data_IF_643343956834
#
_entry.id   IF_643343956834
#
_cell.length_a   1.000
_cell.length_b   1.000
_cell.length_c   1.000
_cell.angle_alpha   90.00
_cell.angle_beta   90.00
_cell.angle_gamma   90.00
#
_symmetry.space_group_name_H-M   'P 1'
#
loop_
_entity.id
_entity.type
_entity.pdbx_description
1 polymer ?
#
# COMPACT_ATOMS: atom_id res chain seq x y z
N UNK A 1 -10.18 68.75 23.91
CA UNK A 1 -9.18 68.46 23.13
C UNK A 1 -9.18 66.89 23.18
N UNK A 2 -9.76 66.53 22.20
CA UNK A 2 -10.55 65.57 22.17
C UNK A 2 -9.63 64.11 21.44
N UNK A 3 -9.18 63.16 21.85
CA UNK A 3 -8.75 62.04 21.03
C UNK A 3 -9.80 61.32 20.90
N UNK A 4 -10.50 61.22 19.85
CA UNK A 4 -11.75 60.36 19.33
C UNK A 4 -10.68 59.04 18.66
N UNK A 5 -11.28 57.94 18.92
CA UNK A 5 -10.35 56.70 18.34
C UNK A 5 -11.86 56.55 16.94
N UNK A 6 -10.83 56.84 16.18
CA UNK A 6 -12.05 56.32 14.66
C UNK A 6 -11.52 54.91 14.38
N UNK A 7 -12.17 53.90 14.73
CA UNK A 7 -12.13 52.40 14.10
C UNK A 7 -12.58 53.00 12.61
N UNK A 8 -11.85 52.70 11.84
CA UNK A 8 -11.75 52.69 10.33
C UNK A 8 -12.41 51.09 10.58
N UNK A 9 -13.87 50.44 9.75
CA UNK A 9 -13.82 49.85 9.60
C UNK A 9 -13.41 49.84 8.41
N UNK A 10 -12.77 48.36 7.72
CA UNK A 10 -11.69 48.27 6.40
C UNK A 10 -12.87 47.53 6.02
N UNK A 11 -13.55 48.06 4.90
CA UNK A 11 -14.54 46.71 4.00
C UNK A 11 -13.41 46.56 2.90
N UNK A 12 -12.66 45.63 3.14
CA UNK A 12 -11.81 45.20 2.58
C UNK A 12 -13.18 44.44 1.29
N UNK A 13 -13.35 45.17 0.42
CA UNK A 13 -14.28 45.14 -0.79
C UNK A 13 -13.30 43.79 -1.61
N UNK A 14 -13.81 43.00 -1.74
CA UNK A 14 -13.46 41.88 -2.73
C UNK A 14 -13.37 42.34 -3.84
N UNK A 15 -11.87 43.02 -3.88
CA UNK A 15 -11.52 43.47 -5.57
C UNK A 15 -11.87 42.30 -6.56
N UNK A 16 -13.23 42.18 -7.23
CA UNK A 16 -13.13 41.31 -8.40
C UNK A 16 -12.39 40.99 -9.05
N UNK A 17 -11.72 40.16 -9.31
CA UNK A 17 -10.82 39.29 -9.82
C UNK A 17 -11.01 39.92 -11.55
N UNK A 18 -10.46 40.40 -12.17
CA UNK A 18 -11.08 41.07 -13.49
C UNK A 18 -10.83 39.51 -14.22
N UNK A 19 -12.28 39.59 -15.34
CA UNK A 19 -12.08 38.49 -16.17
C UNK A 19 -11.02 37.80 -16.94
N UNK A 20 -10.28 38.48 -17.00
CA UNK A 20 -9.34 37.74 -17.39
C UNK A 20 -8.62 36.88 -16.80
N UNK A 21 -8.87 36.84 -15.47
CA UNK A 21 -8.25 35.64 -14.48
C UNK A 21 -9.39 34.28 -14.65
N UNK A 22 -10.26 34.05 -15.73
CA UNK A 22 -10.72 32.71 -16.12
C UNK A 22 -9.85 31.59 -15.89
N UNK A 23 -9.62 30.85 -15.11
CA UNK A 23 -8.77 29.38 -15.69
C UNK A 23 -8.95 29.03 -17.08
N UNK A 24 -8.18 29.66 -17.96
CA UNK A 24 -7.79 29.34 -19.31
C UNK A 24 -7.34 28.01 -19.44
N UNK A 25 -8.15 26.65 -18.89
CA UNK A 25 -7.79 25.15 -19.41
C UNK A 25 -8.98 24.65 -18.47
N UNK A 26 -10.23 24.75 -19.99
CA UNK A 26 -10.69 23.38 -20.16
C UNK A 26 -10.09 21.79 -20.17
N UNK A 27 -9.88 21.38 -18.68
CA UNK A 27 -8.80 19.82 -18.40
C UNK A 27 -9.42 19.44 -19.81
N UNK A 28 -8.44 18.86 -20.86
CA UNK A 28 -8.90 18.10 -21.98
C UNK A 28 -8.34 16.97 -21.05
N UNK A 29 -9.90 16.27 -20.56
CA UNK A 29 -9.30 14.71 -19.61
C UNK A 29 -9.45 13.63 -20.89
N UNK A 30 -7.88 13.56 -21.20
CA UNK A 30 -8.16 12.27 -21.96
C UNK A 30 -8.67 11.17 -21.46
N UNK A 31 -9.45 10.45 -22.39
CA UNK A 31 -10.61 9.55 -22.41
C UNK A 31 -10.12 8.47 -21.54
N UNK A 32 -8.35 8.08 -21.03
CA UNK A 32 -8.14 6.61 -20.24
C UNK A 32 -6.56 7.39 -19.31
N UNK A 33 -6.99 9.12 -19.06
CA UNK A 33 -6.25 9.56 -17.90
C UNK A 33 -7.27 10.07 -16.48
N UNK A 34 -7.21 8.75 -15.70
CA UNK A 34 -8.00 9.48 -14.28
C UNK A 34 -6.35 9.52 -13.38
N UNK A 35 -7.18 10.32 -12.23
CA UNK A 35 -6.33 10.75 -11.14
C UNK A 35 -5.73 9.17 -10.89
N UNK A 36 -4.70 8.99 -10.31
CA UNK A 36 -3.95 7.89 -10.22
C UNK A 36 -3.06 7.25 -11.11
N UNK A 37 -3.31 7.61 -11.91
CA UNK A 37 -3.05 6.25 -13.55
C UNK A 37 -1.79 7.07 -13.44
N UNK A 38 -0.52 6.14 -12.85
CA UNK A 38 0.65 6.29 -12.83
C UNK A 38 1.05 5.29 -14.05
N UNK A 39 1.64 5.46 -15.37
CA UNK A 39 1.82 4.12 -15.99
C UNK A 39 2.76 3.43 -15.54
N UNK A 40 4.26 4.29 -14.80
CA UNK A 40 4.74 3.21 -14.15
C UNK A 40 4.68 2.22 -13.07
N UNK A 41 3.27 2.73 -11.94
CA UNK A 41 2.47 2.17 -11.05
C UNK A 41 2.17 0.93 -11.56
N UNK A 42 1.30 1.26 -13.16
CA UNK A 42 0.36 0.14 -13.17
C UNK A 42 1.27 -1.06 -13.93
N UNK A 43 2.15 -0.64 -14.34
CA UNK A 43 3.45 -1.78 -14.56
C UNK A 43 3.75 -2.47 -13.39
N UNK A 44 4.43 -1.96 -12.36
CA UNK A 44 4.75 -2.32 -10.87
C UNK A 44 3.71 -3.11 -10.19
N UNK A 45 2.12 -2.44 -10.64
CA UNK A 45 1.23 -3.83 -10.03
C UNK A 45 0.47 -4.94 -10.72
N UNK A 46 1.13 -5.12 -12.26
CA UNK A 46 0.59 -5.98 -13.09
C UNK A 46 1.80 -7.27 -12.58
N UNK A 47 3.61 -6.60 -12.27
CA UNK A 47 4.12 -7.75 -12.03
C UNK A 47 4.18 -8.11 -10.11
N UNK A 48 3.27 -7.95 -9.74
CA UNK A 48 2.37 -8.38 -8.79
C UNK A 48 1.18 -9.30 -8.73
N UNK A 49 0.92 -9.33 -10.07
CA UNK A 49 -0.31 -10.01 -10.80
C UNK A 49 -1.56 -9.42 -10.29
N UNK A 50 -1.65 -7.94 -10.26
CA UNK A 50 -2.69 -7.31 -10.34
C UNK A 50 -3.20 -5.97 -11.14
N UNK A 51 -3.94 -6.19 -12.22
CA UNK A 51 -3.89 -5.33 -13.40
C UNK A 51 -5.08 -4.50 -13.02
N UNK A 52 -4.81 -3.24 -12.72
CA UNK A 52 -6.24 -2.26 -12.88
C UNK A 52 -7.00 -1.54 -13.77
N UNK A 53 -8.47 -2.96 -14.33
CA UNK A 53 -8.98 -2.53 -15.44
C UNK A 53 -10.15 -1.38 -15.41
N UNK A 54 -10.32 -1.00 -14.28
CA UNK A 54 -11.15 0.33 -14.44
C UNK A 54 -10.96 1.65 -14.06
N UNK A 55 -10.69 2.70 -13.07
CA UNK A 55 -10.78 3.65 -12.79
C UNK A 55 -9.31 4.18 -12.62
N UNK A 56 -9.13 4.03 -11.00
CA UNK A 56 -7.75 4.49 -10.44
C UNK A 56 -7.12 3.50 -9.33
N UNK A 57 -5.64 3.64 -10.02
CA UNK A 57 -4.75 2.89 -8.58
C UNK A 57 -4.03 3.88 -8.29
N UNK A 58 -4.22 4.28 -6.78
CA UNK A 58 -3.37 5.57 -5.92
C UNK A 58 -2.18 4.64 -5.62
N UNK A 59 -0.93 5.22 -6.15
CA UNK A 59 0.51 5.25 -5.12
C UNK A 59 0.03 6.16 -4.32
N UNK A 60 0.41 5.51 -2.74
CA UNK A 60 0.48 6.22 -1.63
C UNK A 60 1.40 6.08 -0.74
N UNK A 61 2.43 7.01 -1.00
CA UNK A 61 4.09 7.09 -0.06
C UNK A 61 3.84 8.24 1.10
N UNK A 62 2.76 9.31 1.05
CA UNK A 62 3.25 10.65 1.43
C UNK A 62 1.20 11.21 1.94
N UNK A 63 1.36 11.27 3.16
CA UNK A 63 -0.27 11.93 3.51
C UNK A 63 -0.66 12.67 2.49
N UNK A 64 -0.26 13.29 1.55
CA UNK A 64 -0.36 14.54 0.74
C UNK A 64 -1.35 12.99 -0.70
N UNK A 65 -0.67 12.15 -0.38
CA UNK A 65 -1.36 11.41 -1.82
C UNK A 65 -2.52 10.41 -1.47
N UNK A 66 -3.14 10.91 -0.27
CA UNK A 66 -4.33 10.21 0.37
C UNK A 66 -5.25 11.06 0.14
N UNK A 67 -5.21 12.45 0.17
CA UNK A 67 -5.77 13.82 -0.31
C UNK A 67 -6.27 13.60 -1.35
N UNK A 68 -4.89 13.68 -2.69
CA UNK A 68 -5.54 12.96 -3.90
C UNK A 68 -6.51 11.77 -4.21
N UNK A 69 -6.28 10.95 -3.28
CA UNK A 69 -7.01 9.94 -3.44
C UNK A 69 -8.12 10.21 -3.42
N UNK A 70 -9.08 11.18 -2.50
CA UNK A 70 -9.59 11.55 -2.16
C UNK A 70 -10.22 11.14 -0.14
N UNK A 71 -9.48 10.38 -0.23
CA UNK A 71 -9.12 10.00 1.39
C UNK A 71 -8.55 10.96 2.93
N UNK A 72 -9.18 10.79 3.62
CA UNK A 72 -8.86 11.50 5.15
C UNK A 72 -7.50 11.23 5.88
N UNK A 73 -6.61 11.82 6.23
CA UNK A 73 -5.43 11.70 6.59
C UNK A 73 -5.65 10.56 8.08
N UNK A 74 -4.76 9.59 8.19
CA UNK A 74 -4.75 8.99 9.63
C UNK A 74 -4.88 10.03 10.73
N UNK A 75 -5.15 9.42 11.71
CA UNK A 75 -5.70 10.38 12.99
C UNK A 75 -4.44 10.22 14.04
N UNK A 76 -3.29 9.23 13.59
CA UNK A 76 -2.30 9.60 14.34
C UNK A 76 -1.03 9.19 13.50
N UNK A 77 0.43 9.52 13.67
CA UNK A 77 1.09 8.92 12.85
C UNK A 77 2.67 9.12 13.67
N UNK A 78 3.00 7.92 13.99
CA UNK A 78 2.98 6.66 13.39
C UNK A 78 1.35 5.95 14.26
N UNK A 79 0.82 4.97 13.88
CA UNK A 79 -0.07 4.22 14.02
C UNK A 79 0.63 3.10 14.69
N UNK A 80 0.45 2.76 16.13
CA UNK A 80 0.81 1.82 17.06
C UNK A 80 -0.52 0.27 17.08
N UNK A 81 -0.67 -0.69 16.23
CA UNK A 81 -1.14 -1.53 16.56
C UNK A 81 -0.59 -2.64 17.15
N UNK A 82 -1.35 -2.81 18.43
CA UNK A 82 -1.47 -3.83 18.90
C UNK A 82 -2.05 -5.24 18.27
N UNK A 83 -1.00 -6.10 17.77
CA UNK A 83 -1.73 -7.56 17.28
C UNK A 83 -1.50 -8.47 18.44
N UNK A 84 -2.59 -9.53 18.60
CA UNK A 84 -3.20 -10.10 19.53
C UNK A 84 -2.63 -11.96 19.00
N UNK A 85 -2.05 -12.68 19.94
CA UNK A 85 -1.80 -13.98 19.33
C UNK A 85 -3.29 -14.58 19.16
N UNK A 86 -4.71 -13.66 19.51
CA UNK A 86 -5.99 -14.65 18.68
C UNK A 86 -6.08 -13.97 16.97
N UNK A 87 -5.07 -13.31 16.75
CA UNK A 87 -5.36 -12.77 15.11
C UNK A 87 -3.82 -13.97 14.12
N UNK A 88 -4.10 -15.15 14.46
CA UNK A 88 -2.93 -15.83 14.20
C UNK A 88 -3.28 -16.21 12.63
N UNK A 89 -2.74 -15.40 11.79
CA UNK A 89 -2.27 -15.46 10.56
C UNK A 89 -1.65 -16.69 10.32
N UNK A 90 -1.93 -17.95 9.37
CA UNK A 90 -1.22 -19.02 9.20
C UNK A 90 -0.19 -18.74 7.75
N UNK A 91 0.45 -19.59 7.89
CA UNK A 91 1.62 -19.74 6.93
C UNK A 91 1.22 -20.69 5.54
N UNK A 92 1.54 -20.46 4.67
CA UNK A 92 1.37 -21.33 3.65
C UNK A 92 1.97 -22.58 3.66
N UNK A 93 1.32 -23.72 3.03
CA UNK A 93 2.49 -24.96 3.73
C UNK A 93 2.17 -25.23 5.11
N UNK A 94 1.90 -25.04 6.20
CA UNK A 94 1.41 -25.01 7.22
C UNK A 94 0.31 -26.35 7.22
N UNK A 95 0.00 -27.24 8.30
CA UNK A 95 -1.26 -27.62 8.73
C UNK A 95 -2.23 -26.92 9.17
N UNK A 96 -2.03 -25.67 9.33
CA UNK A 96 -3.60 -25.14 8.84
C UNK A 96 -3.93 -24.37 7.69
N UNK A 97 -2.87 -24.39 6.94
CA UNK A 97 -3.00 -23.45 5.26
C UNK A 97 -1.87 -24.30 4.63
N UNK A 98 -2.43 -25.31 3.50
CA UNK A 98 -2.16 -25.65 2.50
C UNK A 98 -1.86 -24.62 1.33
N UNK A 99 -0.74 -25.17 0.67
CA UNK A 99 0.06 -24.34 -0.39
C UNK A 99 -1.51 -23.64 -1.46
N UNK A 100 -1.84 -25.28 -1.95
CA UNK A 100 -3.04 -24.87 -2.96
C UNK A 100 -4.04 -23.86 -2.65
N UNK A 101 -4.50 -23.91 -1.06
CA UNK A 101 -5.60 -23.65 -0.85
C UNK A 101 -5.43 -21.51 -0.81
N UNK A 102 -3.93 -21.79 -0.07
CA UNK A 102 -3.09 -20.35 -0.56
C UNK A 102 -3.32 -19.59 -2.32
N UNK A 103 -2.69 -20.26 -2.52
CA UNK A 103 -2.57 -20.20 -4.12
C UNK A 103 -3.96 -20.20 -5.23
N UNK A 104 -4.68 -20.47 -4.62
CA UNK A 104 -5.88 -20.32 -5.36
C UNK A 104 -6.90 -19.05 -4.71
N UNK A 105 -6.63 -18.74 -3.25
CA UNK A 105 -7.87 -17.93 -2.78
C UNK A 105 -6.52 -16.55 -3.31
N UNK A 106 -4.94 -16.32 -3.39
CA UNK A 106 -4.37 -15.38 -3.81
C UNK A 106 -4.73 -14.68 -5.17
N UNK A 107 -4.47 -15.69 -5.95
CA UNK A 107 -5.36 -15.78 -7.11
C UNK A 107 -6.36 -14.99 -7.42
N UNK A 108 -7.85 -15.41 -6.85
CA UNK A 108 -9.28 -15.02 -6.86
C UNK A 108 -8.71 -13.58 -6.53
N UNK A 109 -8.32 -13.47 -5.15
CA UNK A 109 -8.06 -11.95 -4.59
C UNK A 109 -7.66 -10.71 -5.51
N UNK A 110 -6.45 -11.54 -6.31
CA UNK A 110 -5.84 -10.40 -7.10
C UNK A 110 -6.74 -10.40 -8.51
N UNK A 111 -7.44 -11.43 -8.85
CA UNK A 111 -8.24 -11.18 -9.81
C UNK A 111 -9.78 -9.83 -9.69
N UNK A 112 -10.10 -10.25 -8.30
CA UNK A 112 -11.09 -9.32 -7.83
C UNK A 112 -10.44 -7.91 -7.70
N UNK A 113 -8.85 -7.73 -6.51
CA UNK A 113 -8.79 -6.17 -6.82
C UNK A 113 -8.89 -5.80 -8.22
N UNK A 114 -7.88 -6.56 -9.53
CA UNK A 114 -8.05 -6.03 -10.59
C UNK A 114 -9.46 -5.54 -11.40
N UNK A 115 -10.43 -5.88 -10.83
CA UNK A 115 -11.54 -5.68 -11.08
C UNK A 115 -12.46 -4.70 -10.35
N UNK A 116 -11.60 -3.89 -9.22
CA UNK A 116 -12.03 -3.39 -8.35
C UNK A 116 -12.07 -1.66 -9.37
N UNK A 117 -13.04 -0.89 -8.71
CA UNK A 117 -12.87 0.75 -9.09
C UNK A 117 -11.69 1.48 -8.89
N UNK A 118 -11.29 1.20 -7.55
CA UNK A 118 -10.13 2.03 -7.14
C UNK A 118 -9.23 1.13 -6.32
N UNK A 119 -8.07 1.25 -6.69
CA UNK A 119 -7.19 0.68 -5.86
C UNK A 119 -6.05 1.71 -4.56
N UNK A 120 -5.99 1.51 -3.78
CA UNK A 120 -5.20 2.14 -2.99
C UNK A 120 -4.03 1.22 -2.41
N UNK A 121 -2.86 2.10 -2.90
CA UNK A 121 -1.60 1.27 -2.33
C UNK A 121 -0.53 2.15 -1.32
N UNK A 122 -0.84 1.91 -0.29
CA UNK A 122 0.30 2.85 0.30
C UNK A 122 1.19 1.58 0.62
N UNK A 123 2.75 2.66 0.64
CA UNK A 123 3.96 2.12 0.50
C UNK A 123 4.83 2.41 1.50
N UNK A 124 5.59 1.34 2.20
CA UNK A 124 6.59 2.11 2.88
C UNK A 124 7.76 0.61 3.33
N UNK A 125 8.63 1.28 4.43
CA UNK A 125 8.99 0.36 5.03
C UNK A 125 8.43 -0.46 6.27
N UNK A 126 8.94 -2.09 6.39
CA UNK A 126 8.40 -2.62 7.84
C UNK A 126 8.64 -1.97 9.12
N UNK A 127 8.20 -1.41 10.25
CA UNK A 127 8.45 -0.75 11.48
C UNK A 127 9.64 -1.42 11.81
N UNK A 128 10.78 -0.66 11.99
CA UNK A 128 12.18 -0.98 12.27
C UNK A 128 13.12 -1.69 11.93
N UNK A 129 12.33 -2.39 10.36
CA UNK A 129 13.47 -3.56 9.37
C UNK A 129 14.02 -3.52 8.66
N UNK A 130 13.67 -1.72 7.77
CA UNK A 130 13.76 -1.25 6.24
C UNK A 130 13.28 -2.25 5.26
N UNK A 131 12.33 -3.39 5.78
CA UNK A 131 12.48 -4.35 4.32
C UNK A 131 11.07 -3.16 3.67
N UNK A 132 10.71 -3.22 2.56
CA UNK A 132 10.00 -2.64 1.86
C UNK A 132 8.49 -3.38 1.71
N UNK A 133 7.69 -2.65 1.60
CA UNK A 133 6.34 -3.43 1.84
C UNK A 133 5.05 -2.77 0.87
N UNK A 134 4.48 -3.17 0.06
CA UNK A 134 3.12 -1.99 -0.84
C UNK A 134 2.16 -2.94 -0.51
N UNK A 135 1.29 -2.21 0.45
CA UNK A 135 -0.17 -3.24 0.23
C UNK A 135 -1.02 -2.62 -1.25
N UNK A 136 -1.83 -3.20 -1.48
CA UNK A 136 -2.27 -3.73 -3.03
C UNK A 136 -3.99 -3.51 -2.35
N UNK A 137 -4.95 -2.74 -1.77
CA UNK A 137 -6.06 -3.04 -1.63
C UNK A 137 -7.24 -2.46 -2.33
N UNK A 138 -8.22 -2.48 -2.24
CA UNK A 138 -9.87 -1.64 -2.52
C UNK A 138 -10.42 -0.97 -1.41
N UNK A 139 -9.58 -1.24 -0.07
CA UNK A 139 -10.61 -0.84 0.80
C UNK A 139 -9.92 1.09 1.07
N UNK A 140 -10.74 1.62 0.97
CA UNK A 140 -10.72 2.96 1.58
C UNK A 140 -10.65 3.49 3.01
N UNK A 141 -11.34 2.23 3.47
CA UNK A 141 -11.29 2.47 5.21
C UNK A 141 -9.79 2.43 5.88
N UNK A 142 -9.43 1.31 4.95
CA UNK A 142 -7.41 0.90 5.60
C UNK A 142 -6.68 1.77 5.18
N UNK A 143 -6.50 2.23 4.00
CA UNK A 143 -5.52 2.91 3.67
C UNK A 143 -5.05 4.27 4.07
N UNK A 144 -5.43 4.84 4.98
CA UNK A 144 -4.97 5.99 5.64
C UNK A 144 -4.08 5.20 7.31
N UNK A 145 -4.51 4.21 6.94
CA UNK A 145 -4.05 3.84 8.86
C UNK A 145 -2.77 3.02 8.40
N UNK A 146 -3.09 1.84 7.07
CA UNK A 146 -1.36 1.13 7.02
C UNK A 146 -0.44 2.22 6.33
N UNK A 147 -0.82 3.33 5.79
CA UNK A 147 -0.04 4.31 5.23
C UNK A 147 1.06 5.10 7.04
N UNK A 148 -0.14 4.97 8.07
CA UNK A 148 0.40 5.17 9.00
C UNK A 148 1.78 4.59 9.92
N UNK A 149 1.05 3.04 9.71
CA UNK A 149 1.74 2.06 10.12
C UNK A 149 3.36 2.28 9.56
N UNK A 150 3.27 1.95 8.11
CA UNK A 150 4.50 1.64 7.50
C UNK A 150 5.54 3.04 7.51
N UNK A 151 6.95 2.76 7.89
CA UNK A 151 7.63 3.94 8.07
C UNK A 151 7.72 4.56 6.78
N UNK A 152 8.10 5.81 6.72
CA UNK A 152 8.27 6.16 5.64
C UNK A 152 9.53 5.94 4.69
N UNK A 153 9.13 5.89 3.16
CA UNK A 153 10.48 5.26 2.43
C UNK A 153 10.25 6.49 1.22
N UNK A 154 10.62 7.39 1.04
CA UNK A 154 9.94 7.97 -0.02
C UNK A 154 10.98 7.92 -1.60
N UNK A 155 10.72 7.22 -2.40
CA UNK A 155 11.29 6.90 -3.53
C UNK A 155 10.35 7.61 -4.65
N UNK A 156 11.38 8.28 -5.58
CA UNK A 156 10.99 8.92 -7.09
C UNK A 156 10.10 8.13 -8.25
N UNK A 157 10.87 6.58 -8.01
CA UNK A 157 9.68 6.24 -8.83
C UNK A 157 9.17 4.87 -8.15
N UNK A 158 8.54 4.09 -9.00
CA UNK A 158 7.44 3.21 -8.27
C UNK A 158 8.61 2.09 -8.34
N UNK A 159 9.20 1.22 -7.11
CA UNK A 159 9.87 -0.10 -6.94
C UNK A 159 8.79 -1.10 -7.85
N UNK A 160 9.55 -1.87 -8.89
CA UNK A 160 9.56 -3.17 -9.95
C UNK A 160 8.47 -4.10 -8.79
N UNK A 161 9.26 -4.19 -7.76
CA UNK A 161 8.57 -5.27 -6.45
C UNK A 161 9.15 -4.94 -5.50
N UNK A 162 8.67 -5.02 -4.52
CA UNK A 162 8.68 -4.90 -2.82
C UNK A 162 9.20 -6.44 -2.28
N UNK A 163 10.27 -6.06 -1.00
CA UNK A 163 10.37 -7.68 -0.35
C UNK A 163 9.02 -7.86 0.29
N UNK A 164 7.81 -7.49 0.74
CA UNK A 164 6.51 -7.81 1.47
C UNK A 164 5.53 -7.36 0.13
N UNK A 165 5.00 -7.95 -0.40
CA UNK A 165 3.63 -7.58 -1.35
C UNK A 165 2.35 -8.15 -0.27
N UNK A 166 1.17 -7.53 -0.11
CA UNK A 166 -0.14 -7.69 0.65
C UNK A 166 -1.32 -6.91 -0.24
N UNK A 167 -2.18 -8.36 -0.27
CA UNK A 167 -3.45 -8.25 -0.91
C UNK A 167 -4.50 -8.47 0.39
N UNK A 168 -5.01 -6.82 0.01
CA UNK A 168 -6.35 -6.89 0.56
C UNK A 168 -7.66 -6.41 0.27
N UNK A 169 -8.48 -7.61 -0.27
CA UNK A 169 -9.98 -7.37 -0.43
C UNK A 169 -11.08 -6.55 0.41
N UNK A 170 -11.72 -5.90 0.23
CA UNK A 170 -12.66 -5.32 1.08
C UNK A 170 -13.85 -5.59 0.07
N UNK A 171 -14.77 -6.66 0.26
CA UNK A 171 -15.77 -6.83 -0.38
C UNK A 171 -16.92 -8.46 0.39
N UNK A 172 -18.43 -8.15 -0.60
CA UNK A 172 -18.87 -9.68 0.09
C UNK A 172 -18.40 -10.73 -0.59
N UNK A 173 -17.73 -11.50 0.31
CA UNK A 173 -16.91 -12.55 -0.02
C UNK A 173 -17.71 -13.98 0.73
N UNK A 174 -17.34 -15.02 0.12
CA UNK A 174 -18.22 -16.51 0.67
C UNK A 174 -17.68 -16.68 1.73
N UNK A 175 -16.07 -16.84 2.14
CA UNK A 175 -15.14 -17.23 3.22
C UNK A 175 -14.28 -16.38 3.16
N UNK A 176 -14.09 -14.83 4.44
CA UNK A 176 -13.18 -14.51 4.57
C UNK A 176 -12.20 -15.35 5.15
N UNK A 177 -10.66 -14.91 4.37
CA UNK A 177 -9.68 -15.32 4.32
C UNK A 177 -8.34 -14.51 5.01
N UNK A 178 -7.47 -15.45 5.42
CA UNK A 178 -6.10 -14.82 5.99
C UNK A 178 -4.98 -15.71 5.79
N UNK A 179 -3.83 -15.25 5.22
CA UNK A 179 -2.69 -16.05 5.41
C UNK A 179 -2.10 -15.30 4.41
N UNK A 180 -0.51 -15.61 5.19
CA UNK A 180 0.98 -15.12 4.62
C UNK A 180 1.73 -16.51 3.96
N UNK A 181 2.72 -16.15 3.15
CA UNK A 181 3.38 -17.51 2.12
C UNK A 181 5.01 -16.07 2.27
N UNK A 182 6.04 -17.24 2.30
CA UNK A 182 7.42 -16.56 2.53
C UNK A 182 8.32 -17.51 1.21
N UNK A 183 8.68 -16.76 0.50
CA UNK A 183 9.03 -17.80 -0.94
C UNK A 183 10.99 -16.96 -1.30
N UNK A 184 11.70 -18.22 -1.34
CA UNK A 184 12.45 -17.50 -2.46
C UNK A 184 12.27 -17.46 -4.10
N UNK A 185 12.83 -16.52 -4.22
CA UNK A 185 12.42 -16.29 -5.86
C UNK A 185 13.89 -15.73 -6.24
N UNK A 186 14.42 -16.55 -7.53
CA UNK A 186 15.19 -16.08 -8.37
C UNK A 186 15.76 -14.97 -9.34
N UNK A 187 16.04 -13.98 -9.25
CA UNK A 187 16.26 -12.83 -9.95
C UNK A 187 17.14 -12.91 -10.92
N UNK A 188 16.95 -13.03 -12.18
CA UNK A 188 18.03 -12.74 -13.23
C UNK A 188 18.07 -11.11 -13.73
N UNK A 189 19.57 -10.70 -12.54
CA UNK A 189 19.74 -9.77 -12.33
C UNK A 189 21.33 -9.03 -13.74
N UNK A 190 21.29 -10.49 -14.59
CA UNK A 190 22.12 -9.76 -15.71
C UNK A 190 23.99 -10.70 -15.81
N UNK A 191 24.01 -10.85 -14.18
CA UNK A 191 25.49 -10.77 -13.83
C UNK A 191 25.28 -12.14 -13.08
N UNK A 192 24.55 -13.06 -12.49
CA UNK A 192 24.03 -14.37 -12.17
C UNK A 192 22.79 -14.43 -12.06
N UNK A 193 22.16 -15.26 -11.11
CA UNK A 193 21.09 -15.59 -10.68
C UNK A 193 21.13 -15.32 -9.20
N UNK A 194 20.21 -14.13 -8.62
CA UNK A 194 20.26 -13.91 -6.65
C UNK A 194 19.23 -14.45 -6.45
N UNK A 195 19.07 -15.54 -5.53
CA UNK A 195 17.99 -15.73 -4.92
C UNK A 195 17.94 -14.32 -3.81
N UNK A 196 16.81 -14.31 -3.50
CA UNK A 196 15.94 -13.33 -2.71
C UNK A 196 14.88 -13.89 -1.89
N UNK A 197 14.46 -13.57 -0.79
CA UNK A 197 13.26 -14.13 0.08
C UNK A 197 12.70 -12.72 -0.03
N UNK A 198 11.26 -13.49 -0.34
CA UNK A 198 10.06 -12.38 -0.67
C UNK A 198 8.75 -12.69 0.46
N UNK A 199 7.75 -12.01 0.51
CA UNK A 199 6.90 -12.17 1.53
C UNK A 199 5.33 -11.88 0.85
N UNK A 200 4.34 -12.81 0.65
CA UNK A 200 3.05 -12.53 0.39
C UNK A 200 2.02 -12.78 1.45
N UNK A 201 1.29 -11.55 1.65
CA UNK A 201 0.11 -11.50 2.67
C UNK A 201 -1.10 -11.42 1.77
N UNK A 202 -2.48 -12.58 1.97
CA UNK A 202 -3.42 -12.26 1.39
C UNK A 202 -4.81 -12.20 2.51
N UNK A 203 -5.38 -10.88 2.38
CA UNK A 203 -7.06 -10.87 3.26
C UNK A 203 -7.77 -10.79 2.61
N UNK A 204 -8.79 -11.28 2.80
CA UNK A 204 -9.97 -11.18 2.52
C UNK A 204 -11.39 -11.18 3.08
N UNK A 205 -12.06 -10.23 3.42
CA UNK A 205 -13.14 -9.64 4.45
C UNK A 205 -14.14 -9.14 3.74
N UNK A 206 -15.09 -9.13 4.16
CA UNK A 206 -16.22 -8.10 4.29
C UNK A 206 -15.40 -7.04 4.96
N UNK A 207 -15.13 -6.51 6.48
CA UNK A 207 -14.43 -5.62 6.63
C UNK A 207 -13.04 -5.92 7.20
N UNK A 208 -12.33 -6.25 6.51
CA UNK A 208 -10.37 -6.44 6.63
C UNK A 208 -10.22 -5.76 8.26
N UNK A 209 -9.87 -6.52 8.86
CA UNK A 209 -8.75 -5.83 10.49
C UNK A 209 -7.68 -5.54 10.37
N UNK A 210 -7.58 -4.17 10.47
CA UNK A 210 -6.10 -3.96 10.51
C UNK A 210 -5.24 -4.47 11.19
N UNK A 211 -5.45 -5.24 12.32
CA UNK A 211 -4.67 -5.63 13.03
C UNK A 211 -4.18 -7.65 12.45
N UNK A 212 -4.74 -7.71 11.82
CA UNK A 212 -4.70 -9.19 10.98
C UNK A 212 -3.56 -8.46 9.94
N UNK A 213 -4.16 -7.47 9.11
CA UNK A 213 -3.20 -7.04 7.68
C UNK A 213 -1.81 -6.73 8.57
N UNK A 214 -1.77 -6.09 9.46
CA UNK A 214 -0.04 -5.90 10.32
C UNK A 214 0.62 -7.04 10.64
N UNK A 215 -0.06 -8.01 11.14
CA UNK A 215 0.37 -9.59 11.90
C UNK A 215 0.99 -10.04 10.84
N UNK A 216 0.47 -10.26 9.74
CA UNK A 216 0.95 -10.61 8.53
C UNK A 216 2.46 -10.22 8.11
N UNK A 217 2.12 -8.31 7.61
CA UNK A 217 3.02 -7.68 7.23
C UNK A 217 4.57 -7.89 8.19
N UNK A 218 4.45 -8.12 9.67
CA UNK A 218 5.42 -8.78 10.79
C UNK A 218 5.97 -10.26 10.84
N UNK A 219 5.06 -10.93 10.50
CA UNK A 219 5.39 -12.32 9.97
C UNK A 219 6.44 -12.52 8.56
N UNK A 220 5.91 -11.91 7.61
CA UNK A 220 7.07 -12.07 6.43
C UNK A 220 7.96 -11.45 6.20
N UNK A 221 8.24 -9.94 7.24
CA UNK A 221 9.48 -9.48 7.42
C UNK A 221 10.26 -10.51 8.77
N UNK A 222 9.75 -11.15 9.40
CA UNK A 222 10.17 -11.78 10.69
C UNK A 222 10.65 -13.13 9.79
N UNK A 223 10.18 -13.67 8.90
CA UNK A 223 10.93 -14.72 8.25
C UNK A 223 11.15 -14.27 7.14
N UNK A 224 11.61 -13.06 6.72
CA UNK A 224 12.69 -12.69 5.08
C UNK A 224 13.98 -12.60 6.31
N UNK A 225 14.25 -11.73 7.66
CA UNK A 225 15.13 -11.75 8.02
C UNK A 225 15.48 -12.71 8.58
N UNK A 226 15.16 -13.69 8.56
CA UNK A 226 15.29 -15.16 9.26
C UNK A 226 16.04 -16.26 8.35
N UNK A 227 16.18 -15.83 7.46
CA UNK A 227 16.27 -16.32 6.10
C UNK A 227 17.90 -15.54 5.60
N UNK A 228 17.59 -14.13 5.32
CA UNK A 228 18.97 -13.22 5.50
C UNK A 228 20.19 -13.58 6.43
N UNK A 229 19.73 -13.52 7.55
CA UNK A 229 20.60 -14.23 8.92
C UNK A 229 21.17 -15.60 8.43
N UNK A 230 20.28 -16.96 8.02
CA UNK A 230 20.38 -17.95 8.04
C UNK A 230 21.64 -17.48 6.56
N UNK A 231 21.92 -17.02 5.47
CA UNK A 231 22.39 -17.19 4.86
C UNK A 231 23.43 -16.38 5.02
N UNK A 232 23.76 -15.08 5.90
CA UNK A 232 24.76 -14.54 6.26
C UNK A 232 25.87 -16.05 6.90
N UNK A 233 25.07 -16.23 8.06
CA UNK A 233 25.85 -17.41 8.50
C UNK A 233 26.75 -18.64 7.93
N UNK A 234 26.18 -18.86 7.34
CA UNK A 234 26.05 -20.11 6.18
C UNK A 234 27.53 -19.77 5.56
N UNK A 235 27.30 -18.35 4.61
CA UNK A 235 28.59 -17.93 3.80
C UNK A 235 29.57 -17.76 4.47
N UNK A 236 29.69 -17.45 6.05
CA UNK A 236 31.48 -17.48 6.94
C UNK A 236 32.04 -18.85 7.27
N UNK A 237 31.12 -20.28 6.74
CA UNK A 237 31.72 -21.24 7.13
C UNK A 237 32.46 -21.87 5.58
N UNK A 238 32.49 -20.87 4.58
CA UNK A 238 33.01 -21.66 3.24
C UNK A 238 34.42 -20.54 3.04
N UNK A 239 34.70 -19.50 3.89
CA UNK A 239 36.19 -18.81 3.82
C UNK A 239 37.28 -19.36 4.89
#
# INVERSE_FOLDING_TARGET
>A
GDDKNILMNVHIEAASLPSSVGRVGTSTQFPDEYPGQIYAFNWCLNGDGVTPTKKSAFRIVKPLDLQVAGLKKPKSNPLVVTTSSQNSIPEAGSESLPFESFDSTSLRVKEYLSLSDHLYCPEGDVPKTRIGCRVISNSAALAPDLLAYLERAPRKEPPVSLPVTVYVYEGDVDNEFSGYAIEVVELDEGDGDIERTVGSVVVSAKNPDIATVVRGIELCAEGIKADEDERAAGGEESE
#
